data_IF_042113431233
#
_entry.id   IF_042113431233
#
_cell.length_a   1.000
_cell.length_b   1.000
_cell.length_c   1.000
_cell.angle_alpha   90.00
_cell.angle_beta   90.00
_cell.angle_gamma   90.00
#
_symmetry.space_group_name_H-M   'P 1'
#
loop_
_entity.id
_entity.type
_entity.pdbx_description
1 polymer ?
#
# COMPACT_ATOMS: atom_id res chain seq x y z
N UNK A 1 12.97 4.63 -30.67
CA UNK A 1 13.87 4.25 -29.57
C UNK A 1 14.90 3.37 -30.14
N UNK A 2 15.18 2.97 -31.28
CA UNK A 2 16.34 1.90 -32.10
C UNK A 2 17.43 2.91 -32.54
N UNK A 3 17.12 3.99 -32.63
CA UNK A 3 18.33 4.84 -33.49
C UNK A 3 19.58 4.86 -32.83
N UNK A 4 19.31 5.01 -31.41
CA UNK A 4 20.92 5.51 -30.79
C UNK A 4 21.67 3.79 -30.65
N UNK A 5 20.64 3.16 -30.49
CA UNK A 5 21.39 1.76 -30.13
C UNK A 5 22.78 1.43 -31.58
N UNK A 6 21.71 1.84 -32.51
CA UNK A 6 22.96 1.42 -33.86
C UNK A 6 23.57 1.85 -34.53
N UNK A 7 23.91 3.33 -33.94
CA UNK A 7 24.81 4.49 -34.15
C UNK A 7 25.95 3.79 -34.07
N UNK A 8 26.54 2.83 -33.55
CA UNK A 8 27.78 2.37 -33.52
C UNK A 8 28.20 0.92 -34.47
N UNK A 9 27.15 0.60 -35.06
CA UNK A 9 27.01 -0.93 -35.78
C UNK A 9 27.41 -0.72 -36.97
N UNK A 10 29.00 -1.37 -37.51
CA UNK A 10 30.03 -1.17 -38.39
C UNK A 10 31.09 0.39 -38.77
N UNK A 11 30.88 0.75 -37.10
CA UNK A 11 32.21 1.64 -37.60
C UNK A 11 33.50 0.97 -37.28
N UNK A 12 34.17 1.67 -37.82
CA UNK A 12 36.05 1.14 -37.65
C UNK A 12 36.45 1.63 -35.98
N UNK A 13 36.60 0.26 -35.62
CA UNK A 13 37.51 0.76 -34.31
C UNK A 13 38.33 1.63 -34.09
N UNK A 14 38.27 2.60 -33.74
CA UNK A 14 39.75 3.75 -33.54
C UNK A 14 40.42 3.57 -32.55
N UNK A 15 41.35 3.41 -31.90
CA UNK A 15 42.55 3.11 -31.12
C UNK A 15 41.77 4.50 -29.81
N UNK A 16 41.30 4.07 -28.01
CA UNK A 16 41.35 5.23 -27.53
C UNK A 16 39.25 5.51 -27.28
N UNK A 17 38.28 4.96 -28.09
CA UNK A 17 37.07 4.93 -28.01
C UNK A 17 36.16 4.22 -27.20
N UNK A 18 36.87 3.53 -26.16
CA UNK A 18 36.44 2.79 -25.28
C UNK A 18 35.59 1.11 -25.43
N UNK A 19 36.01 0.61 -26.47
CA UNK A 19 35.80 -0.24 -27.25
C UNK A 19 37.15 -1.58 -27.14
N UNK A 20 37.58 -0.80 -26.13
CA UNK A 20 39.02 -1.73 -26.22
C UNK A 20 39.07 -3.06 -25.17
N UNK A 21 38.33 -2.67 -24.20
CA UNK A 21 37.61 -3.63 -23.54
C UNK A 21 36.10 -3.36 -23.06
N UNK A 22 35.51 -4.68 -23.47
CA UNK A 22 34.13 -5.44 -23.42
C UNK A 22 33.96 -5.99 -21.48
N UNK A 23 32.96 -5.74 -21.18
CA UNK A 23 32.80 -6.69 -19.57
C UNK A 23 32.06 -7.95 -20.49
N UNK A 24 32.56 -8.89 -20.13
CA UNK A 24 32.50 -10.50 -20.11
C UNK A 24 30.55 -10.75 -19.80
N UNK A 25 30.05 -11.00 -20.72
CA UNK A 25 28.68 -11.28 -20.66
C UNK A 25 28.45 -12.14 -19.39
N UNK A 26 29.31 -12.90 -18.89
CA UNK A 26 28.90 -13.71 -17.99
C UNK A 26 29.61 -13.45 -16.52
N UNK A 27 29.71 -11.97 -16.48
CA UNK A 27 29.86 -11.03 -15.03
C UNK A 27 28.90 -11.10 -13.85
N UNK A 28 27.58 -11.18 -14.70
CA UNK A 28 26.23 -11.59 -13.50
C UNK A 28 26.56 -12.60 -12.62
N UNK A 29 26.69 -13.82 -13.60
CA UNK A 29 27.09 -14.76 -13.40
C UNK A 29 27.85 -15.31 -12.40
N UNK A 30 29.40 -14.83 -12.09
CA UNK A 30 30.50 -14.74 -11.59
C UNK A 30 29.73 -14.31 -9.76
N UNK A 31 29.77 -12.81 -9.66
CA UNK A 31 29.54 -12.31 -8.92
C UNK A 31 27.82 -12.11 -8.32
N UNK A 32 26.85 -12.60 -8.48
CA UNK A 32 25.65 -12.51 -8.79
C UNK A 32 25.28 -10.81 -8.58
N UNK A 33 23.64 -11.30 -8.29
CA UNK A 33 23.06 -9.38 -8.39
C UNK A 33 23.34 -8.97 -6.84
N UNK A 34 24.70 -8.46 -7.07
CA UNK A 34 25.24 -7.60 -5.62
C UNK A 34 24.27 -6.98 -5.02
N UNK A 35 23.28 -6.18 -5.38
CA UNK A 35 21.95 -5.29 -5.05
C UNK A 35 20.80 -6.13 -5.44
N UNK A 36 20.41 -7.51 -5.19
CA UNK A 36 19.19 -8.12 -5.43
C UNK A 36 18.30 -7.27 -4.37
N UNK A 37 17.50 -6.27 -4.92
CA UNK A 37 16.33 -5.75 -4.76
C UNK A 37 15.22 -6.65 -4.24
N UNK A 38 15.07 -7.89 -4.39
CA UNK A 38 14.10 -8.92 -4.75
C UNK A 38 14.12 -10.17 -3.90
N UNK A 39 15.47 -10.10 -2.70
CA UNK A 39 15.58 -10.90 -2.05
C UNK A 39 14.94 -11.67 -1.08
N UNK A 40 13.81 -12.17 -1.27
CA UNK A 40 13.10 -12.80 -0.45
C UNK A 40 13.86 -13.48 0.30
N UNK A 41 14.33 -12.45 1.85
CA UNK A 41 14.86 -14.12 2.99
C UNK A 41 14.00 -14.30 3.35
N UNK A 42 14.12 -16.02 3.33
CA UNK A 42 13.32 -17.10 3.92
C UNK A 42 13.47 -16.45 5.74
N UNK A 43 12.93 -16.27 6.78
CA UNK A 43 12.88 -16.11 7.82
C UNK A 43 13.58 -17.17 8.37
N UNK A 44 14.17 -17.30 8.95
CA UNK A 44 14.83 -19.06 9.70
C UNK A 44 14.08 -19.27 10.77
N UNK A 45 13.06 -18.65 11.03
CA UNK A 45 11.47 -19.51 12.14
C UNK A 45 10.34 -19.01 10.50
N UNK A 46 9.97 -19.89 9.92
CA UNK A 46 8.98 -20.04 9.13
C UNK A 46 7.90 -21.22 9.09
N UNK A 47 6.60 -20.35 9.10
CA UNK A 47 5.72 -21.14 7.95
C UNK A 47 5.66 -20.02 7.36
N UNK A 48 6.01 -20.57 6.20
CA UNK A 48 5.71 -20.00 4.24
C UNK A 48 5.65 -19.41 3.97
N UNK A 49 6.05 -18.23 3.17
CA UNK A 49 6.00 -17.32 1.95
C UNK A 49 4.75 -17.33 0.96
N UNK A 50 3.62 -17.36 1.89
CA UNK A 50 2.31 -16.73 0.93
C UNK A 50 2.09 -15.49 1.06
N UNK A 51 2.95 -15.15 -0.05
CA UNK A 51 2.59 -13.54 -0.37
C UNK A 51 2.47 -12.12 0.86
N UNK A 52 4.03 -11.34 0.06
CA UNK A 52 3.56 -9.66 0.75
C UNK A 52 2.89 -8.96 0.60
N UNK A 53 1.59 -8.95 1.93
CA UNK A 53 1.20 -7.69 1.96
C UNK A 53 1.46 -7.12 3.56
N UNK A 54 1.73 -6.77 4.15
CA UNK A 54 2.01 -5.66 5.55
C UNK A 54 0.96 -7.08 6.37
N UNK A 55 1.59 -7.53 7.08
CA UNK A 55 0.97 -8.05 8.03
C UNK A 55 0.69 -7.66 9.05
N UNK A 56 -0.26 -6.86 9.09
CA UNK A 56 -1.26 -6.46 10.32
C UNK A 56 -1.30 -7.59 11.16
N UNK A 57 -1.28 -7.70 12.71
CA UNK A 57 -1.32 -8.47 13.69
C UNK A 57 -2.92 -9.27 13.32
N UNK A 58 -3.09 -10.21 13.26
CA UNK A 58 -3.98 -10.97 13.48
C UNK A 58 -5.14 -10.22 14.75
N UNK A 59 -4.72 -10.25 15.48
CA UNK A 59 -5.10 -9.48 16.75
C UNK A 59 -6.12 -7.79 16.53
N UNK A 60 -5.08 -7.08 15.63
CA UNK A 60 -4.92 -5.69 15.30
C UNK A 60 -6.55 -5.95 14.34
N UNK A 61 -6.66 -6.80 13.28
CA UNK A 61 -7.35 -7.14 12.35
C UNK A 61 -8.65 -7.09 13.43
N UNK A 62 -8.97 -8.51 14.27
CA UNK A 62 -9.63 -8.84 14.68
C UNK A 62 -10.60 -7.49 16.08
N UNK A 63 -9.75 -6.52 16.31
CA UNK A 63 -10.27 -5.40 17.26
C UNK A 63 -10.71 -4.49 16.07
N UNK A 64 -10.17 -3.91 15.26
CA UNK A 64 -11.03 -3.43 14.30
C UNK A 64 -12.30 -3.75 13.98
N UNK A 65 -12.00 -5.35 13.15
CA UNK A 65 -13.60 -5.55 12.85
C UNK A 65 -14.52 -5.63 13.94
N UNK A 66 -13.96 -5.69 15.26
CA UNK A 66 -14.82 -5.64 16.30
C UNK A 66 -15.16 -4.15 16.94
N UNK A 67 -14.62 -3.51 16.46
CA UNK A 67 -14.87 -1.72 16.89
C UNK A 67 -16.21 -1.31 16.21
N UNK A 68 -15.99 -1.70 14.36
CA UNK A 68 -16.73 -1.19 13.54
C UNK A 68 -18.12 -2.38 13.21
N UNK A 69 -18.32 -2.96 14.36
CA UNK A 69 -19.41 -4.05 14.30
C UNK A 69 -20.44 -3.63 13.65
N UNK A 70 -20.92 -2.47 14.00
CA UNK A 70 -21.73 -1.36 13.93
C UNK A 70 -22.12 -0.75 12.85
N UNK A 71 -20.80 -0.92 11.87
CA UNK A 71 -21.06 0.00 10.94
C UNK A 71 -20.53 -1.22 9.56
N UNK A 72 -21.87 -1.51 8.50
CA UNK A 72 -21.89 -2.51 7.59
C UNK A 72 -20.60 -1.85 6.43
N UNK A 73 -20.33 -0.10 6.27
CA UNK A 73 -19.86 0.06 5.33
C UNK A 73 -18.39 -0.17 5.91
N UNK A 74 -18.00 -0.02 6.77
CA UNK A 74 -16.40 0.17 7.49
C UNK A 74 -15.94 -1.41 7.58
N UNK A 75 -16.92 -2.36 8.10
CA UNK A 75 -16.64 -3.73 8.36
C UNK A 75 -16.50 -4.21 6.51
N UNK A 76 -17.17 -4.04 5.56
CA UNK A 76 -17.01 -4.67 4.14
C UNK A 76 -15.37 -4.05 3.55
N UNK A 77 -15.46 -2.73 4.12
CA UNK A 77 -13.82 -1.91 3.86
C UNK A 77 -12.49 -2.58 4.48
N UNK A 78 -12.59 -3.07 5.55
CA UNK A 78 -11.75 -3.57 6.08
C UNK A 78 -11.74 -5.36 6.19
N UNK A 79 -13.02 -6.00 5.41
CA UNK A 79 -12.79 -7.25 4.83
C UNK A 79 -12.06 -7.23 3.12
N UNK A 80 -12.48 -6.47 2.90
CA UNK A 80 -11.82 -6.03 1.60
C UNK A 80 -10.23 -5.46 1.74
N UNK A 81 -9.52 -5.06 2.64
CA UNK A 81 -8.45 -4.49 2.98
C UNK A 81 -7.69 -5.97 3.32
N UNK A 82 -8.40 -6.83 4.15
CA UNK A 82 -7.78 -7.99 4.85
C UNK A 82 -7.68 -9.10 4.08
N UNK A 83 -8.20 -9.03 3.07
CA UNK A 83 -8.98 -9.88 1.93
C UNK A 83 -9.51 -11.27 2.57
N UNK A 84 -10.50 -11.19 3.48
CA UNK A 84 -11.23 -11.68 4.35
C UNK A 84 -12.81 -11.93 3.83
N UNK A 85 -13.11 -11.57 2.31
CA UNK A 85 -14.00 -11.81 1.69
C UNK A 85 -15.12 -12.69 0.85
N UNK A 86 -14.19 -14.01 1.27
CA UNK A 86 -14.78 -14.86 0.72
C UNK A 86 -15.75 -15.63 0.63
N UNK A 87 -16.51 -15.91 0.18
CA UNK A 87 -18.01 -15.99 -0.32
C UNK A 87 -18.94 -14.94 -0.34
N UNK A 88 -18.69 -13.48 -0.73
CA UNK A 88 -19.78 -12.58 -0.52
C UNK A 88 -20.25 -12.46 -2.46
N UNK A 89 -20.97 -11.73 -2.87
CA UNK A 89 -21.43 -11.45 -4.31
C UNK A 89 -20.21 -10.89 -4.62
N UNK A 90 -19.60 -11.40 -5.73
CA UNK A 90 -19.02 -10.83 -6.92
C UNK A 90 -19.07 -9.22 -6.57
N UNK A 91 -20.37 -8.85 -7.05
CA UNK A 91 -20.74 -7.07 -7.68
C UNK A 91 -20.33 -6.93 -5.53
N UNK A 92 -20.24 -7.20 -4.58
CA UNK A 92 -20.21 -6.67 -3.67
C UNK A 92 -18.98 -6.26 -3.18
N UNK A 93 -18.06 -7.72 -3.23
CA UNK A 93 -16.99 -7.50 -3.46
C UNK A 93 -16.00 -6.78 -3.99
N UNK A 94 -16.16 -6.67 -5.59
CA UNK A 94 -15.69 -5.57 -6.47
C UNK A 94 -15.84 -4.05 -5.96
N UNK A 95 -17.25 -4.04 -5.02
CA UNK A 95 -17.50 -2.41 -4.27
C UNK A 95 -16.64 -1.86 -3.23
N UNK A 96 -16.56 -2.89 -2.45
CA UNK A 96 -15.67 -2.94 -1.41
C UNK A 96 -14.27 -2.96 -1.24
N UNK A 97 -13.67 -3.58 -2.13
CA UNK A 97 -12.44 -3.40 -3.58
C UNK A 97 -11.86 -1.94 -3.58
N UNK A 98 -13.28 -1.39 -4.69
CA UNK A 98 -13.03 -0.28 -4.93
C UNK A 98 -12.82 1.10 -3.94
N UNK A 99 -14.13 0.76 -2.90
CA UNK A 99 -13.72 1.91 -1.60
C UNK A 99 -12.92 1.69 -0.78
N UNK A 100 -12.21 0.42 -0.50
CA UNK A 100 -10.75 0.20 0.25
C UNK A 100 -9.62 0.87 0.14
N UNK A 101 -9.61 1.52 -1.81
CA UNK A 101 -8.38 2.11 -2.09
C UNK A 101 -8.71 3.73 -1.38
N UNK A 102 -9.59 3.99 -0.71
CA UNK A 102 -9.50 5.43 -0.20
C UNK A 102 -9.21 4.95 1.22
N UNK A 103 -8.99 4.04 1.50
CA UNK A 103 -8.64 3.77 3.23
C UNK A 103 -7.19 2.89 3.16
N UNK A 104 -6.59 3.43 3.99
CA UNK A 104 -5.84 2.51 5.33
C UNK A 104 -5.71 2.30 6.30
N UNK A 105 -5.14 1.05 6.67
CA UNK A 105 -4.45 0.68 8.32
C UNK A 105 -3.47 1.19 8.70
N UNK A 106 -3.42 1.57 9.62
CA UNK A 106 -1.92 2.31 10.00
C UNK A 106 -2.38 1.84 11.50
N UNK A 107 -0.94 1.79 12.32
CA UNK A 107 -0.75 1.40 14.19
C UNK A 107 -2.18 1.50 14.28
N UNK A 108 -2.84 0.07 14.26
CA UNK A 108 -4.44 0.08 14.52
C UNK A 108 -5.74 0.67 14.26
N UNK A 109 -5.47 1.36 13.81
CA UNK A 109 -6.69 2.47 13.47
C UNK A 109 -6.68 2.44 11.93
N UNK A 110 -8.10 2.97 11.28
CA UNK A 110 -8.33 2.88 10.03
C UNK A 110 -8.68 4.34 9.81
N UNK A 111 -7.71 4.68 8.78
CA UNK A 111 -7.84 6.06 8.14
C UNK A 111 -8.39 6.04 6.93
N UNK A 112 -8.94 7.24 6.93
CA UNK A 112 -9.33 7.79 4.84
C UNK A 112 -8.09 8.78 4.28
N UNK A 113 -7.62 8.17 3.38
CA UNK A 113 -7.16 8.73 2.43
C UNK A 113 -7.43 9.30 1.27
N UNK A 114 -7.71 10.94 1.26
CA UNK A 114 -8.18 11.52 0.08
C UNK A 114 -8.00 10.78 -1.10
N UNK A 115 -9.00 10.58 -2.10
CA UNK A 115 -8.79 10.08 -3.62
C UNK A 115 -8.32 11.18 -4.53
N UNK A 116 -7.05 10.68 -4.58
CA UNK A 116 -5.83 11.83 -5.35
C UNK A 116 -6.28 12.33 -6.84
N UNK A 117 -8.10 12.46 -7.37
CA UNK A 117 -9.10 12.96 -8.36
C UNK A 117 -8.88 13.99 -7.68
N UNK A 118 -8.39 15.21 -6.55
CA UNK A 118 -8.65 16.34 -6.33
C UNK A 118 -7.61 16.86 -6.37
N UNK A 119 -7.08 18.10 -6.99
CA UNK A 119 -5.95 18.40 -6.92
C UNK A 119 -4.83 19.49 -5.59
N UNK A 120 -5.80 19.39 -4.55
CA UNK A 120 -5.63 19.64 -3.17
C UNK A 120 -5.03 18.23 -2.29
N UNK A 121 -3.83 18.66 -1.60
CA UNK A 121 -3.29 17.42 -1.30
C UNK A 121 -4.85 17.64 0.61
N UNK A 122 -5.08 16.62 0.74
CA UNK A 122 -6.12 16.59 1.73
C UNK A 122 -4.98 15.84 2.63
N UNK A 123 -5.01 15.89 4.44
CA UNK A 123 -4.52 15.51 5.48
C UNK A 123 -5.52 13.92 5.51
N UNK A 124 -4.50 12.91 5.69
CA UNK A 124 -5.41 11.87 6.11
C UNK A 124 -6.16 11.92 7.73
N UNK A 125 -7.04 11.43 7.61
CA UNK A 125 -8.42 11.41 8.59
C UNK A 125 -8.47 10.25 9.22
N UNK A 126 -8.48 10.22 10.86
CA UNK A 126 -9.22 9.18 11.25
C UNK A 126 -10.50 8.28 11.33
N UNK A 127 -10.40 7.55 10.86
CA UNK A 127 -12.24 7.07 10.91
C UNK A 127 -12.24 6.41 12.28
N UNK A 128 -13.88 7.04 12.90
CA UNK A 128 -14.12 6.65 13.74
C UNK A 128 -15.24 6.52 14.03
N UNK A 129 -15.70 5.03 14.94
CA UNK A 129 -17.03 5.18 14.66
C UNK A 129 -18.22 6.13 15.49
N UNK A 130 -19.68 6.00 15.04
CA UNK A 130 -20.84 7.11 15.18
C UNK A 130 -20.69 7.68 16.53
N UNK A 131 -20.09 6.26 17.36
CA UNK A 131 -20.66 6.72 19.08
C UNK A 131 -19.24 7.28 19.32
N UNK A 132 -17.97 7.48 18.98
CA UNK A 132 -16.99 8.14 19.14
C UNK A 132 -17.02 9.24 18.72
N UNK A 133 -17.98 9.29 17.31
CA UNK A 133 -17.82 10.61 16.67
C UNK A 133 -18.31 11.75 17.64
N UNK A 134 -19.93 11.09 18.23
CA UNK A 134 -20.70 11.79 18.89
C UNK A 134 -20.10 12.21 20.35
N UNK A 135 -19.30 11.15 21.26
CA UNK A 135 -18.59 11.72 21.71
C UNK A 135 -17.51 12.80 22.21
N UNK A 136 -16.49 12.61 21.12
CA UNK A 136 -15.42 13.38 20.45
C UNK A 136 -16.19 15.28 20.27
N UNK A 137 -17.28 15.07 19.56
CA UNK A 137 -18.33 16.08 19.22
C UNK A 137 -18.54 17.10 20.84
N UNK A 138 -18.92 15.99 21.71
CA UNK A 138 -19.32 16.71 22.73
C UNK A 138 -18.15 17.29 23.57
N UNK A 139 -17.23 16.79 23.58
CA UNK A 139 -15.67 16.79 24.63
C UNK A 139 -15.29 18.32 23.81
N UNK A 140 -15.31 18.31 22.51
CA UNK A 140 -14.75 19.33 21.71
C UNK A 140 -15.81 20.80 22.00
N UNK A 141 -17.05 20.77 21.71
CA UNK A 141 -17.47 21.22 22.23
C UNK A 141 -17.97 22.16 23.61
N UNK A 142 -17.47 21.26 24.55
CA UNK A 142 -17.46 21.63 26.06
C UNK A 142 -15.93 22.29 26.27
N UNK A 143 -15.09 21.56 25.82
CA UNK A 143 -13.52 22.05 25.35
C UNK A 143 -12.84 23.50 25.28
N UNK A 144 -13.61 23.22 23.84
CA UNK A 144 -13.22 24.77 22.86
C UNK A 144 -14.19 25.63 22.42
N UNK A 145 -15.29 25.44 23.02
CA UNK A 145 -16.68 26.50 22.61
C UNK A 145 -18.10 26.00 21.87
N UNK A 146 -19.09 26.33 22.31
CA UNK A 146 -20.12 26.28 21.46
C UNK A 146 -19.83 26.87 19.84
N UNK A 147 -19.27 26.29 19.02
CA UNK A 147 -19.05 26.88 17.72
C UNK A 147 -20.42 26.37 17.01
N UNK A 148 -20.99 27.32 16.53
CA UNK A 148 -22.17 27.62 15.62
C UNK A 148 -21.88 27.21 13.98
N UNK A 149 -22.89 26.00 13.62
CA UNK A 149 -22.47 25.66 11.79
C UNK A 149 -23.06 26.81 11.23
N UNK A 150 -21.83 27.21 10.94
CA UNK A 150 -21.74 28.83 9.95
C UNK A 150 -21.92 27.96 8.38
#
# INVERSE_FOLDING_TARGET
>A
ADSLSRMFVNVLEEPGHGHEWTVSEDWEAKTGLTHDLFVLQPSADGPSPTNSTPQIPEAEQQHLLARFAKEPLHTSVLKALFELDHGTDERERKKAVHRAREYMVEAGKLWRIADGRRPRAKARMEVVTQGEMTELAREEHEHRGHYKRD
#
